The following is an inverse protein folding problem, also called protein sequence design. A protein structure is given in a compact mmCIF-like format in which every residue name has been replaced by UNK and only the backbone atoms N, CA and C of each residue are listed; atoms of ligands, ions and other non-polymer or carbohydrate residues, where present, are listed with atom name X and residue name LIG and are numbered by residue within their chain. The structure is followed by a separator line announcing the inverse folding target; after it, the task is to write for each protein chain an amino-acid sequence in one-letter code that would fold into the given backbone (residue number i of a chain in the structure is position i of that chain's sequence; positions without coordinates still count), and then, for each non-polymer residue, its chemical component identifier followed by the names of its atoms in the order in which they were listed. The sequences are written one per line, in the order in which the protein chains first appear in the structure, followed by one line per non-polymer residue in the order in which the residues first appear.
data_IF_283337288569
#
_entry.id   IF_283337288569
#
_cell.length_a   1.000
_cell.length_b   1.000
_cell.length_c   1.000
_cell.angle_alpha   90.00
_cell.angle_beta   90.00
_cell.angle_gamma   90.00
#
_symmetry.space_group_name_H-M   'P 1'
#
loop_
_entity.id
_entity.type
_entity.pdbx_description
1 polymer ?
#
# COMPACT_ATOMS: atom_id res chain seq x y z
N UNK A 1 -3.89 -2.93 17.76
CA UNK A 1 -3.40 -4.11 17.61
C UNK A 1 -2.53 -4.93 18.58
N UNK A 2 -2.71 -6.16 18.66
CA UNK A 2 -2.10 -6.82 19.59
C UNK A 2 -0.73 -7.57 19.53
N UNK A 3 -0.22 -7.04 20.76
CA UNK A 3 1.45 -7.91 20.34
C UNK A 3 1.42 -9.00 20.26
N UNK A 4 3.04 -9.39 19.89
CA UNK A 4 3.01 -10.62 18.90
C UNK A 4 3.63 -11.20 20.55
N UNK A 5 3.61 -12.78 20.63
CA UNK A 5 4.22 -13.73 21.79
C UNK A 5 5.72 -13.63 21.84
N UNK A 6 6.19 -13.08 22.90
CA UNK A 6 7.79 -12.68 22.82
C UNK A 6 8.16 -14.31 22.77
N UNK A 7 7.91 -15.16 22.99
CA UNK A 7 8.54 -16.80 23.20
C UNK A 7 8.66 -17.03 21.87
N UNK A 8 8.49 -16.53 20.85
CA UNK A 8 8.61 -17.07 19.41
C UNK A 8 10.31 -16.44 18.90
N UNK A 9 10.49 -17.00 18.25
CA UNK A 9 11.88 -16.89 17.70
C UNK A 9 12.01 -15.28 16.71
N UNK A 10 13.22 -14.62 17.66
CA UNK A 10 13.02 -12.91 17.09
C UNK A 10 12.68 -12.82 15.48
N UNK A 11 12.84 -13.37 14.81
CA UNK A 11 13.48 -13.14 13.32
C UNK A 11 11.68 -13.17 12.97
N UNK A 12 11.21 -14.46 13.16
CA UNK A 12 9.51 -14.59 13.20
C UNK A 12 9.03 -13.55 13.60
N UNK A 13 8.72 -13.00 14.92
CA UNK A 13 8.23 -12.06 15.24
C UNK A 13 8.44 -10.42 14.32
N UNK A 14 9.98 -10.48 13.76
CA UNK A 14 9.99 -9.24 13.02
C UNK A 14 9.16 -9.37 11.53
N UNK A 15 9.32 -10.60 11.05
CA UNK A 15 8.70 -10.64 9.92
C UNK A 15 7.44 -10.63 9.70
N UNK A 16 6.44 -11.19 11.20
CA UNK A 16 5.07 -11.00 11.45
C UNK A 16 4.89 -9.33 11.68
N UNK A 17 5.40 -8.66 12.48
CA UNK A 17 5.01 -7.51 12.97
C UNK A 17 5.70 -6.81 11.47
N UNK A 18 6.44 -6.94 10.22
CA UNK A 18 6.57 -6.50 9.12
C UNK A 18 5.51 -6.61 7.93
N UNK A 19 4.88 -7.90 8.24
CA UNK A 19 3.78 -8.29 7.55
C UNK A 19 2.11 -7.05 8.38
N UNK A 20 2.45 -7.18 9.72
CA UNK A 20 0.82 -6.51 10.39
C UNK A 20 1.16 -5.06 9.67
N UNK A 21 2.33 -4.03 9.36
CA UNK A 21 2.62 -2.85 9.67
C UNK A 21 2.89 -2.61 7.49
N UNK A 22 3.08 -3.82 7.12
CA UNK A 22 3.13 -3.27 5.89
C UNK A 22 1.53 -3.46 4.89
N UNK A 23 0.69 -4.03 5.58
CA UNK A 23 -0.86 -4.07 5.53
C UNK A 23 -1.43 -2.54 5.97
N UNK A 24 -1.24 -2.60 7.40
CA UNK A 24 -1.86 -0.78 7.67
C UNK A 24 -1.00 0.34 6.73
N UNK A 25 -0.37 0.25 6.62
CA UNK A 25 0.35 1.46 5.56
C UNK A 25 -0.26 1.09 3.98
N UNK A 26 -0.58 -0.06 3.31
CA UNK A 26 -1.51 -0.62 2.23
C UNK A 26 -2.84 -0.04 2.46
N UNK A 27 -3.16 -0.16 3.64
CA UNK A 27 -4.83 0.05 3.60
C UNK A 27 -4.87 2.07 3.73
N UNK A 28 -3.98 2.42 4.59
CA UNK A 28 -4.12 3.79 4.71
C UNK A 28 -3.78 4.62 3.34
N UNK A 29 -2.68 3.96 2.12
CA UNK A 29 -2.59 4.25 1.17
C UNK A 29 -3.32 4.30 0.08
N UNK A 30 -4.67 3.10 0.25
CA UNK A 30 -5.67 3.02 -0.33
C UNK A 30 -6.54 4.26 0.36
N UNK A 31 -6.60 4.14 1.28
CA UNK A 31 -7.58 4.96 1.89
C UNK A 31 -7.43 6.63 1.60
N UNK A 32 -6.23 6.97 1.42
CA UNK A 32 -5.78 8.20 1.18
C UNK A 32 -5.89 8.64 -0.32
N UNK A 33 -6.52 7.45 -1.25
CA UNK A 33 -6.28 7.37 -2.68
C UNK A 33 -7.64 7.71 -2.73
N UNK A 34 -8.66 7.18 -2.02
CA UNK A 34 -9.98 7.27 -1.95
C UNK A 34 -10.60 8.85 -1.27
N UNK A 35 -10.00 9.13 -0.44
CA UNK A 35 -10.26 10.43 -0.01
C UNK A 35 -9.86 11.36 -0.77
N UNK A 36 -8.44 11.34 -2.02
CA UNK A 36 -8.37 12.22 -2.34
C UNK A 36 -9.13 12.65 -3.86
N UNK A 37 -9.50 11.15 -4.83
CA UNK A 37 -10.39 10.93 -5.47
C UNK A 37 -11.64 11.47 -5.18
N UNK A 38 -12.39 11.83 -4.15
CA UNK A 38 -13.69 11.86 -3.68
C UNK A 38 -13.52 13.53 -3.58
N UNK A 39 -12.16 13.72 -3.00
CA UNK A 39 -12.07 15.53 -3.66
C UNK A 39 -12.02 16.50 -4.47
N UNK A 40 -11.25 15.65 -5.56
CA UNK A 40 -11.26 15.75 -7.16
C UNK A 40 -12.60 16.05 -7.33
N UNK A 41 -13.59 14.88 -7.08
CA UNK A 41 -14.64 14.60 -7.64
C UNK A 41 -15.91 15.82 -7.20
N UNK A 42 -15.58 16.57 -6.12
CA UNK A 42 -16.16 17.56 -5.33
C UNK A 42 -16.09 18.66 -6.41
N UNK A 43 -14.91 18.94 -7.42
CA UNK A 43 -14.14 20.22 -7.87
C UNK A 43 -14.96 20.43 -9.27
N UNK A 44 -14.82 21.76 -9.36
CA UNK A 44 -15.45 21.74 -11.20
C UNK A 44 -14.23 21.77 -11.91
N UNK A 45 -14.11 20.83 -13.30
CA UNK A 45 -13.01 20.89 -13.87
C UNK A 45 -12.10 21.44 -14.48
N UNK A 46 -12.18 23.25 -13.94
CA UNK A 46 -11.47 24.12 -14.48
C UNK A 46 -10.77 24.28 -12.99
N UNK A 47 -11.43 23.55 -11.99
CA UNK A 47 -10.77 23.71 -10.32
C UNK A 47 -9.87 22.82 -10.16
N UNK A 48 -9.67 21.59 -11.32
CA UNK A 48 -9.02 20.41 -10.83
C UNK A 48 -7.32 20.93 -11.37
N UNK A 49 -6.33 20.38 -10.27
CA UNK A 49 -4.71 20.98 -10.27
C UNK A 49 -3.72 19.96 -10.74
N UNK A 50 -2.36 20.01 -11.13
CA UNK A 50 -1.75 19.37 -11.15
C UNK A 50 -1.47 18.55 -10.12
N UNK A 51 -1.27 19.05 -8.95
CA UNK A 51 -0.95 18.79 -7.09
C UNK A 51 -2.22 17.57 -7.33
N UNK A 52 -3.33 17.59 -7.63
CA UNK A 52 -4.44 16.71 -7.18
C UNK A 52 -4.43 15.66 -8.24
N UNK A 53 -3.79 15.56 -9.54
CA UNK A 53 -3.28 14.13 -10.25
C UNK A 53 -1.94 13.41 -9.49
N UNK A 54 -0.74 14.49 -8.70
CA UNK A 54 0.39 14.17 -8.69
C UNK A 54 -0.32 13.33 -6.86
N UNK A 55 -0.92 13.62 -6.50
CA UNK A 55 -1.44 13.14 -5.04
C UNK A 55 -2.18 11.81 -5.59
N UNK A 56 -2.75 11.75 -6.38
CA UNK A 56 -3.90 10.08 -6.87
C UNK A 56 -2.48 9.12 -7.07
N UNK A 57 -1.83 9.70 -8.35
CA UNK A 57 -0.72 8.87 -8.46
C UNK A 57 0.31 8.39 -7.49
N UNK A 58 0.90 9.44 -6.08
CA UNK A 58 1.88 9.48 -5.38
C UNK A 58 0.66 7.90 -4.57
N UNK A 59 -0.18 7.91 -4.23
CA UNK A 59 -0.72 7.25 -3.50
C UNK A 59 -1.23 6.06 -4.09
N UNK A 60 -1.76 6.06 -5.12
CA UNK A 60 -1.63 4.75 -6.14
C UNK A 60 -0.38 3.94 -6.46
N UNK A 61 0.86 4.35 -6.46
CA UNK A 61 2.14 3.90 -5.99
C UNK A 61 2.41 3.60 -4.87
N UNK A 62 2.41 4.13 -3.93
CA UNK A 62 2.78 3.79 -1.90
C UNK A 62 1.78 2.34 -2.14
N UNK A 63 0.67 2.21 -2.94
CA UNK A 63 -0.52 1.10 -2.12
C UNK A 63 0.40 0.20 -3.27
N UNK A 64 0.45 0.11 -4.11
CA UNK A 64 1.44 -0.69 -5.13
C UNK A 64 2.55 -1.21 -4.30
N UNK A 65 3.41 -0.09 -4.17
CA UNK A 65 4.97 -0.31 -3.05
C UNK A 65 4.66 -1.24 -1.52
N UNK A 66 3.51 -0.91 -0.89
CA UNK A 66 3.03 -1.42 0.33
C UNK A 66 2.67 -2.83 0.30
N UNK A 67 1.75 -2.66 -0.90
CA UNK A 67 1.38 -4.55 -1.13
C UNK A 67 2.37 -5.55 -1.42
N UNK A 68 3.49 -4.94 -2.58
CA UNK A 68 4.46 -5.78 -3.03
C UNK A 68 5.65 -5.97 -1.10
N UNK A 69 5.54 -5.10 -0.74
CA UNK A 69 6.22 -5.08 0.40
C UNK A 69 5.73 -6.49 1.38
N UNK A 70 4.18 -6.26 2.06
CA UNK A 70 3.67 -6.95 2.37
C UNK A 70 3.13 -8.51 2.19
N UNK A 71 3.48 -8.74 0.65
CA UNK A 71 3.32 -9.94 -0.02
C UNK A 71 4.43 -10.61 0.09
N UNK A 72 5.85 -10.08 0.21
CA UNK A 72 7.13 -10.49 -0.03
C UNK A 72 7.61 -10.56 1.48
N UNK A 73 7.27 -10.42 2.49
CA UNK A 73 7.34 -10.57 3.55
C UNK A 73 6.20 -11.54 4.28
N UNK A 74 5.52 -11.70 4.00
CA UNK A 74 4.20 -12.64 4.48
C UNK A 74 4.54 -14.38 3.59
N UNK A 75 5.14 -13.71 2.46
CA UNK A 75 5.94 -15.29 1.90
C UNK A 75 7.07 -15.96 2.52
N UNK A 76 7.73 -15.37 3.22
CA UNK A 76 8.89 -15.92 4.01
C UNK A 76 8.51 -16.02 5.55
N UNK A 77 7.16 -16.30 5.99
CA UNK A 77 6.82 -16.42 6.79
C UNK A 77 6.54 -17.94 7.50
N UNK A 78 7.56 -18.90 8.01
CA UNK A 78 7.33 -20.67 8.26
C UNK A 78 6.20 -20.63 8.78
N UNK A 79 5.37 -21.79 8.61
CA UNK A 79 4.63 -22.38 9.39
C UNK A 79 2.78 -21.56 8.60
N UNK A 80 3.19 -20.15 8.28
CA UNK A 80 1.68 -19.60 7.52
C UNK A 80 1.34 -20.42 6.56
N UNK A 81 -0.21 -20.29 6.28
CA UNK A 81 -1.37 -20.85 5.46
C UNK A 81 -1.13 -21.06 3.92
N UNK A 82 0.17 -20.66 3.17
CA UNK A 82 0.68 -20.18 2.21
C UNK A 82 -0.30 -21.18 1.05
N UNK A 83 -1.10 -22.30 1.71
CA UNK A 83 -1.90 -23.20 0.66
C UNK A 83 -3.35 -22.48 0.77
N UNK A 84 -3.64 -21.77 1.58
CA UNK A 84 -5.16 -21.33 1.53
C UNK A 84 -5.61 -20.39 0.29
N UNK A 85 -6.64 -20.49 -0.13
CA UNK A 85 -7.21 -19.74 -1.36
C UNK A 85 -6.80 -18.54 -1.46
N UNK A 86 -7.17 -18.05 -0.07
CA UNK A 86 -7.17 -16.23 0.18
C UNK A 86 -5.53 -16.15 -0.21
N UNK A 87 -4.90 -16.59 0.07
CA UNK A 87 -3.18 -16.51 -0.36
C UNK A 87 -3.28 -16.37 -1.95
N UNK A 88 -3.33 -17.66 -2.14
CA UNK A 88 -3.32 -17.93 -3.85
C UNK A 88 -3.83 -16.82 -5.14
N UNK A 89 -5.23 -16.41 -4.00
CA UNK A 89 -5.82 -15.51 -5.11
C UNK A 89 -4.96 -13.96 -5.37
N UNK A 90 -5.02 -13.61 -4.03
CA UNK A 90 -4.22 -12.52 -3.74
C UNK A 90 -2.63 -12.64 -4.58
N UNK A 91 -1.60 -13.63 -4.95
CA UNK A 91 -0.75 -14.19 -5.24
C UNK A 91 -0.68 -13.64 -6.98
N UNK A 92 -1.85 -13.77 -7.47
CA UNK A 92 -2.19 -13.38 -8.87
C UNK A 92 -2.38 -12.38 -8.61
N UNK A 93 -2.84 -11.15 -7.86
CA UNK A 93 -3.03 -10.09 -7.74
C UNK A 93 -1.57 -8.78 -7.38
N UNK A 94 -0.44 -9.56 -7.04
CA UNK A 94 0.70 -9.07 -6.19
C UNK A 94 1.43 -9.36 -7.12
N UNK A 95 1.83 -10.28 -8.37
CA UNK A 95 2.38 -10.46 -9.63
C UNK A 95 2.55 -9.84 -10.55
N UNK A 96 1.13 -9.18 -10.51
CA UNK A 96 0.48 -8.11 -11.58
C UNK A 96 1.13 -6.75 -11.07
N UNK A 97 1.43 -6.66 -9.73
CA UNK A 97 1.73 -5.32 -9.23
C UNK A 97 3.32 -5.07 -9.14
N UNK A 98 4.02 -6.34 -9.51
CA UNK A 98 5.54 -6.26 -9.86
C UNK A 98 5.74 -5.47 -11.14
N UNK A 99 5.15 -5.74 -12.04
CA UNK A 99 5.43 -4.72 -13.20
C UNK A 99 5.28 -3.57 -13.28
N UNK A 100 4.19 -2.86 -12.72
CA UNK A 100 4.05 -1.30 -12.41
C UNK A 100 5.17 -1.06 -11.67
N UNK A 101 5.19 -1.91 -10.55
CA UNK A 101 6.31 -1.45 -9.24
C UNK A 101 7.97 -0.91 -9.97
N UNK A 102 8.42 -2.23 -10.96
CA UNK A 102 9.53 -2.01 -11.49
C UNK A 102 9.32 -1.12 -12.66
N UNK A 103 8.25 -0.90 -13.39
CA UNK A 103 8.06 0.25 -13.94
C UNK A 103 8.32 1.90 -13.88
N UNK A 104 7.57 1.89 -12.33
CA UNK A 104 7.97 3.01 -11.59
C UNK A 104 9.37 3.44 -11.32
N UNK A 105 9.97 2.21 -11.04
CA UNK A 105 11.55 2.31 -9.97
C UNK A 105 12.78 2.53 -11.08
N UNK A 106 12.41 1.76 -12.20
CA UNK A 106 12.89 1.52 -13.85
C UNK A 106 13.03 2.20 -14.63
N UNK A 107 12.15 3.68 -14.48
CA UNK A 107 11.94 4.46 -15.55
C UNK A 107 12.84 4.48 -16.77
N UNK A 108 14.20 4.83 -16.38
CA UNK A 108 15.41 5.14 -17.57
C UNK A 108 15.57 4.07 -18.20
N UNK A 109 15.22 2.70 -18.18
CA UNK A 109 15.07 1.24 -18.87
C UNK A 109 13.74 0.82 -19.29
N UNK A 110 12.82 1.54 -19.11
CA UNK A 110 11.34 1.42 -19.44
C UNK A 110 10.91 2.47 -20.50
N UNK A 111 11.38 3.43 -20.15
CA UNK A 111 11.11 4.81 -21.18
C UNK A 111 11.32 4.48 -22.64
N UNK A 112 12.44 3.48 -23.41
CA UNK A 112 12.54 3.39 -24.48
C UNK A 112 11.95 2.03 -25.00
N UNK A 113 11.09 1.33 -24.08
CA UNK A 113 10.34 0.65 -24.34
C UNK A 113 8.95 1.02 -24.99
N UNK A 114 8.61 1.88 -24.65
CA UNK A 114 7.21 2.65 -24.72
C UNK A 114 6.98 2.74 -25.95
N UNK A 115 5.82 2.50 -26.53
CA UNK A 115 4.80 2.44 -28.19
C UNK A 115 4.49 4.02 -27.85
N UNK A 116 3.83 4.20 -28.83
CA UNK A 116 2.85 5.53 -29.14
C UNK A 116 1.48 5.27 -28.51
N UNK A 117 1.00 4.03 -28.14
CA UNK A 117 0.05 3.88 -27.54
C UNK A 117 -0.26 3.52 -25.59
N UNK A 118 0.57 3.96 -25.13
CA UNK A 118 1.00 3.89 -23.68
C UNK A 118 0.30 4.92 -22.81
N UNK A 119 0.06 4.77 -21.41
CA UNK A 119 0.05 5.33 -20.67
C UNK A 119 0.75 6.43 -20.64
N UNK A 120 0.24 7.46 -19.55
CA UNK A 120 1.24 9.11 -18.99
C UNK A 120 1.89 7.98 -18.22
N UNK A 121 3.32 8.33 -17.84
CA UNK A 121 4.58 7.57 -17.80
C UNK A 121 4.44 7.10 -16.36
N UNK A 122 3.75 7.97 -15.38
CA UNK A 122 3.84 7.76 -13.92
C UNK A 122 2.33 7.37 -13.37
N UNK A 123 1.32 6.77 -14.65
CA UNK A 123 0.14 6.65 -14.39
C UNK A 123 -0.79 7.28 -14.79
N UNK A 124 -2.05 6.85 -14.59
CA UNK A 124 -3.12 7.42 -14.48
C UNK A 124 -4.19 6.66 -13.46
N UNK A 125 -4.91 7.54 -12.78
CA UNK A 125 -5.64 6.52 -12.01
C UNK A 125 -7.72 6.70 -12.69
N UNK A 126 -8.26 5.94 -12.71
CA UNK A 126 -9.42 5.62 -13.02
C UNK A 126 -10.74 5.85 -12.26
N UNK A 127 -11.57 6.02 -11.44
CA UNK A 127 -12.62 5.45 -10.89
C UNK A 127 -13.64 5.66 -11.33
N UNK A 128 -14.83 5.65 -11.22
CA UNK A 128 -16.35 5.70 -11.17
C UNK A 128 -16.84 7.04 -10.15
N UNK A 129 -17.47 7.32 -10.27
CA UNK A 129 -18.15 8.91 -9.84
C UNK A 129 -18.90 7.90 -8.82
N UNK A 130 -19.87 8.29 -7.70
CA UNK A 130 -20.71 8.05 -6.89
C UNK A 130 -21.68 7.70 -7.11
N UNK A 131 -22.39 7.99 -8.28
CA UNK A 131 -23.50 8.29 -9.08
C UNK A 131 -23.27 7.00 -10.14
N UNK A 132 -21.93 6.26 -9.93
CA UNK A 132 -21.71 5.56 -10.81
C UNK A 132 -22.09 5.67 -12.70
N UNK A 133 -22.30 6.20 -12.52
CA UNK A 133 -23.02 6.81 -14.23
C UNK A 133 -21.69 7.46 -15.15
N UNK A 134 -20.17 8.11 -14.36
CA UNK A 134 -19.46 8.31 -14.91
C UNK A 134 -18.22 7.97 -14.94
N UNK A 135 -17.66 7.63 -15.65
CA UNK A 135 -16.01 7.40 -15.36
C UNK A 135 -15.00 8.36 -15.19
N UNK A 136 -14.12 8.89 -14.65
CA UNK A 136 -13.52 10.26 -13.97
C UNK A 136 -11.93 9.49 -14.53
N UNK A 137 -10.87 10.26 -15.16
CA UNK A 137 -9.47 9.81 -14.98
C UNK A 137 -8.82 10.57 -14.96
N UNK A 138 -7.65 10.66 -14.39
CA UNK A 138 -6.62 11.44 -13.74
C UNK A 138 -5.27 11.22 -14.06
N UNK A 139 -4.70 12.26 -14.68
CA UNK A 139 -2.80 12.09 -14.89
C UNK A 139 -2.05 12.99 -14.72
N UNK A 140 -0.76 12.60 -14.33
CA UNK A 140 0.23 13.82 -14.07
C UNK A 140 1.13 13.62 -15.33
N UNK A 141 1.46 14.84 -15.70
CA UNK A 141 2.78 14.94 -16.91
C UNK A 141 1.93 15.72 -18.31
N UNK A 142 2.59 15.21 -19.27
CA UNK A 142 2.10 15.73 -20.95
C UNK A 142 1.98 14.58 -21.31
N UNK A 143 1.07 14.77 -21.88
CA UNK A 143 0.50 13.61 -22.65
C UNK A 143 0.78 13.79 -24.36
N UNK A 144 1.81 12.72 -24.67
CA UNK A 144 1.85 13.03 -26.19
C UNK A 144 0.72 12.94 -27.27
N UNK A 145 0.97 13.42 -28.45
CA UNK A 145 -0.03 13.49 -28.99
C UNK A 145 -0.40 11.72 -29.43
N UNK A 146 -1.40 11.35 -29.37
CA UNK A 146 -2.02 9.65 -29.74
C UNK A 146 -1.86 9.08 -28.71
N UNK A 147 -1.83 9.13 -27.57
CA UNK A 147 -2.14 8.58 -26.03
C UNK A 147 -3.14 7.78 -25.99
N UNK A 148 -3.16 6.67 -26.17
CA UNK A 148 -4.78 6.22 -25.35
C UNK A 148 -4.63 5.73 -24.52
N UNK A 149 -6.10 5.70 -23.29
CA UNK A 149 -5.49 5.24 -22.33
C UNK A 149 -7.13 4.67 -22.09
N UNK A 150 -6.97 3.02 -21.30
CA UNK A 150 -8.55 2.85 -20.83
C UNK A 150 -9.53 3.21 -19.66
N UNK A 151 -9.99 3.79 -19.63
CA UNK A 151 -10.69 4.02 -18.50
C UNK A 151 -11.97 2.81 -17.83
N UNK A 152 -12.71 3.27 -16.77
CA UNK A 152 -13.49 2.19 -16.50
C UNK A 152 -14.27 1.78 -17.42
N UNK A 153 -14.68 0.16 -17.27
CA UNK A 153 -15.51 -0.82 -18.21
C UNK A 153 -16.86 -0.46 -17.62
N UNK A 154 -17.25 -0.19 -18.50
CA UNK A 154 -18.87 -0.04 -18.22
C UNK A 154 -19.75 -0.92 -18.60
N UNK A 155 -20.66 -1.39 -17.46
CA UNK A 155 -21.40 -2.42 -17.34
C UNK A 155 -22.45 -2.14 -18.21
N UNK A 156 -23.53 -2.55 -19.23
CA UNK A 156 -23.76 -2.61 -19.93
C UNK A 156 -25.34 -3.35 -19.42
N UNK A 157 -25.42 -4.28 -18.70
CA UNK A 157 -26.42 -5.11 -18.08
C UNK A 157 -26.98 -4.13 -16.74
N UNK A 158 -26.02 -3.72 -15.77
CA UNK A 158 -26.26 -2.86 -14.71
C UNK A 158 -26.54 -1.13 -15.23
N UNK A 159 -26.41 -0.97 -16.26
CA UNK A 159 -25.90 0.61 -17.17
C UNK A 159 -25.05 1.23 -16.08
N UNK A 160 -23.98 0.63 -15.40
CA UNK A 160 -22.94 1.71 -14.36
C UNK A 160 -21.81 1.09 -14.75
N UNK A 161 -20.73 2.15 -14.57
CA UNK A 161 -19.28 1.75 -14.20
C UNK A 161 -19.46 1.16 -12.77
N UNK A 162 -18.53 0.30 -13.09
CA UNK A 162 -17.86 -0.40 -11.70
C UNK A 162 -16.94 0.12 -10.92
N UNK A 163 -17.35 0.14 -8.89
CA UNK A 163 -17.08 1.09 -8.61
C UNK A 163 -15.65 0.78 -8.15
N UNK A 164 -14.90 0.28 -8.90
CA UNK A 164 -13.02 0.02 -9.09
C UNK A 164 -12.44 1.41 -9.23
N UNK A 165 -11.13 1.31 -8.61
CA UNK A 165 -9.94 2.26 -8.76
C UNK A 165 -9.27 1.38 -9.44
N UNK A 166 -9.30 2.06 -10.51
CA UNK A 166 -8.14 1.84 -11.22
C UNK A 166 -6.65 2.33 -11.90
N UNK A 167 -5.76 1.47 -11.73
CA UNK A 167 -4.33 2.34 -12.24
C UNK A 167 -3.53 1.57 -13.20
N UNK A 168 -3.46 2.28 -14.12
CA UNK A 168 -2.70 2.63 -15.68
C UNK A 168 -1.50 2.82 -15.58
N UNK A 169 -0.63 1.86 -15.88
CA UNK A 169 0.68 2.63 -15.68
C UNK A 169 1.73 1.62 -16.97
N UNK A 170 2.69 2.63 -17.75
CA UNK A 170 3.04 2.13 -19.33
C UNK A 170 2.32 1.21 -20.06
N UNK A 171 2.16 -0.06 -20.27
CA UNK A 171 0.69 -0.91 -20.55
C UNK A 171 0.28 -1.77 -20.28
N UNK A 172 0.18 -1.56 -18.21
CA UNK A 172 -0.06 -2.38 -17.44
C UNK A 172 -1.76 -1.45 -16.62
N UNK A 173 -2.49 -2.60 -16.59
CA UNK A 173 -3.66 -2.32 -16.12
C UNK A 173 -4.48 -3.09 -14.52
N UNK A 174 -4.14 -2.04 -12.97
CA UNK A 174 -4.30 -2.74 -12.08
C UNK A 174 -5.63 -2.76 -11.78
N UNK A 175 -6.19 -3.16 -10.84
CA UNK A 175 -7.41 -2.95 -10.85
C UNK A 175 -7.29 -2.85 -8.95
N UNK A 176 -6.65 -1.59 -8.25
CA UNK A 176 -6.50 -1.66 -7.00
C UNK A 176 -7.54 -1.60 -6.30
N UNK A 177 -8.56 -2.04 -6.28
CA UNK A 177 -9.65 -2.31 -5.15
C UNK A 177 -9.85 -4.01 -5.25
N UNK A 178 -9.94 -4.65 -6.28
CA UNK A 178 -9.63 -5.59 -6.12
C UNK A 178 -8.55 -6.44 -5.48
N UNK A 179 -7.42 -5.63 -5.36
CA UNK A 179 -6.59 -6.00 -4.64
C UNK A 179 -6.37 -5.69 -3.62
N UNK A 180 -7.20 -4.60 -2.61
CA UNK A 180 -7.16 -4.12 -1.70
C UNK A 180 -7.67 -5.07 -1.07
N UNK A 181 -9.15 -5.42 -1.73
CA UNK A 181 -10.19 -6.53 -0.93
C UNK A 181 -9.01 -7.76 -1.07
N UNK A 182 -8.70 -7.94 -1.85
CA UNK A 182 -7.83 -9.58 -1.98
C UNK A 182 -6.42 -9.40 -0.73
N UNK A 183 -5.69 -8.40 -0.09
CA UNK A 183 -5.10 -8.02 0.37
C UNK A 183 -5.78 -8.11 2.13
N UNK A 184 -6.60 -7.62 2.10
CA UNK A 184 -7.81 -7.55 3.47
C UNK A 184 -8.04 -9.47 3.62
N UNK A 185 -8.67 -9.98 2.72
CA UNK A 185 -8.84 -11.23 2.86
C UNK A 185 -7.69 -12.22 3.58
N UNK A 186 -6.18 -11.84 2.94
CA UNK A 186 -5.06 -13.03 3.33
C UNK A 186 -4.60 -11.98 4.73
N UNK A 187 -4.60 -10.58 5.11
CA UNK A 187 -4.53 -10.47 6.35
C UNK A 187 -5.72 -11.03 7.62
N UNK A 188 -7.19 -11.44 7.01
CA UNK A 188 -7.79 -11.57 7.91
C UNK A 188 -7.40 -13.27 8.17
N UNK A 189 -6.77 -13.75 7.36
CA UNK A 189 -6.53 -15.15 7.19
C UNK A 189 -4.60 -15.47 7.94
N UNK A 190 -4.03 -14.12 8.17
CA UNK A 190 -2.79 -13.71 9.02
C UNK A 190 -3.41 -14.04 10.43
N UNK A 191 -4.41 -12.78 10.65
CA UNK A 191 -4.77 -12.60 11.87
C UNK A 191 -5.82 -14.33 12.72
N UNK A 192 -6.40 -14.54 12.01
CA UNK A 192 -6.64 -16.31 12.07
C UNK A 192 -5.63 -17.19 12.55
N UNK A 193 -4.64 -17.22 11.91
CA UNK A 193 -3.47 -18.22 11.62
C UNK A 193 -2.67 -17.76 13.23
N UNK A 194 -2.46 -16.34 13.61
CA UNK A 194 -1.59 -16.29 14.74
C UNK A 194 -2.57 -16.34 15.77
N UNK A 195 -3.82 -16.58 15.90
CA UNK A 195 -4.31 -16.50 17.05
C UNK A 195 -4.83 -18.28 16.99
N UNK A 196 -4.57 -19.50 15.96
CA UNK A 196 -4.71 -20.78 15.92
C UNK A 196 -3.68 -20.83 16.69
N UNK A 197 -2.03 -19.98 16.52
CA UNK A 197 -1.13 -20.73 16.60
C UNK A 197 -0.25 -19.98 17.95
N UNK A 198 -1.55 -19.38 18.57
CA UNK A 198 -0.98 -19.29 19.86
C UNK A 198 0.18 -17.92 19.76
N UNK A 199 0.21 -17.14 19.15
CA UNK A 199 1.06 -15.92 18.74
C UNK A 199 0.75 -14.38 18.89
N UNK A 200 -0.71 -14.64 19.10
CA UNK A 200 -0.63 -13.02 19.86
C UNK A 200 -1.09 -13.26 21.54
N UNK A 201 -0.01 -11.77 22.28
CA UNK A 201 -0.28 -11.49 23.43
C UNK A 201 -1.71 -11.34 23.49
N UNK A 202 -2.00 -11.08 24.87
CA UNK A 202 -3.41 -10.35 25.24
C UNK A 202 -3.15 -8.52 25.43
N UNK A 203 -1.61 -8.53 25.62
CA UNK A 203 -1.26 -7.11 25.65
C UNK A 203 -1.72 -6.38 24.19
N UNK A 204 -1.98 -4.74 24.17
CA UNK A 204 -2.01 -3.84 23.01
C UNK A 204 -0.57 -3.85 22.79
N UNK A 205 0.02 -3.46 21.15
CA UNK A 205 1.07 -2.69 20.74
C UNK A 205 0.78 -1.25 21.53
N UNK A 206 1.93 -0.77 21.88
CA UNK A 206 1.70 0.95 22.20
C UNK A 206 3.30 1.32 21.33
N UNK A 207 2.83 2.41 20.77
CA UNK A 207 4.43 3.31 20.05
C UNK A 207 5.22 3.41 21.23
N UNK A 208 6.66 3.05 20.61
CA UNK A 208 7.90 3.32 21.34
C UNK A 208 8.05 4.80 20.96
N UNK A 209 7.98 5.86 21.91
CA UNK A 209 8.29 7.15 22.09
C UNK A 209 9.73 7.56 22.39
N UNK A 210 10.90 7.67 21.94
CA UNK A 210 12.21 8.10 22.28
C UNK A 210 12.67 9.19 22.13
N UNK A 211 12.47 10.07 23.49
CA UNK A 211 12.88 11.27 24.05
C UNK A 211 14.53 11.90 24.21
N UNK A 212 15.25 12.69 23.30
CA UNK A 212 16.59 12.18 23.65
C UNK A 212 16.65 13.97 23.97
N UNK A 213 17.12 14.93 25.01
CA UNK A 213 17.57 16.07 25.65
C UNK A 213 18.83 16.31 25.65
N UNK A 214 19.30 17.84 26.01
CA UNK A 214 20.14 18.00 26.50
C UNK A 214 20.39 17.67 27.93
N UNK A 215 21.61 17.74 28.33
CA UNK A 215 22.08 17.28 29.94
C UNK A 215 21.26 18.40 31.39
N UNK A 216 20.82 20.21 30.37
CA UNK A 216 20.69 20.96 30.83
C UNK A 216 19.23 21.41 31.58
N UNK A 217 18.35 19.96 31.52
CA UNK A 217 17.04 19.54 32.46
C UNK A 217 17.15 18.35 33.22
N UNK A 218 18.57 17.80 33.88
CA UNK A 218 19.00 17.01 34.93
C UNK A 218 19.49 17.56 35.43
N UNK A 219 18.90 17.53 36.84
CA UNK A 219 19.46 17.91 38.53
C UNK A 219 20.85 16.94 38.30
N UNK A 220 21.91 18.08 39.04
CA UNK A 220 23.39 18.10 38.94
C UNK A 220 23.85 16.69 39.56
N UNK A 221 23.73 15.63 40.14
CA UNK A 221 24.05 14.80 40.78
C UNK A 221 24.27 13.45 39.99
N UNK A 222 24.73 13.39 38.86
CA UNK A 222 24.96 12.20 37.58
C UNK A 222 25.63 12.40 36.79
N UNK A 223 26.74 13.23 36.26
CA UNK A 223 27.73 13.38 35.52
C UNK A 223 28.84 12.48 35.60
N UNK A 224 28.48 11.00 35.31
CA UNK A 224 29.44 10.05 34.36
C UNK A 224 29.19 8.76 33.80
N UNK A 225 28.67 8.73 32.78
CA UNK A 225 28.63 7.69 31.86
C UNK A 225 28.22 7.56 30.18
N UNK A 226 29.01 7.85 28.85
CA UNK A 226 28.67 7.37 28.07
C UNK A 226 27.25 7.49 27.31
N UNK A 227 26.63 8.34 27.02
CA UNK A 227 25.71 8.02 25.88
C UNK A 227 25.62 7.59 24.64
N UNK A 228 26.23 5.97 24.66
CA UNK A 228 25.30 5.19 23.25
C UNK A 228 23.86 4.86 24.37
N UNK A 229 22.92 4.93 23.63
CA UNK A 229 21.52 4.28 24.23
C UNK A 229 21.50 2.97 23.65
N UNK A 230 21.90 1.76 24.50
CA UNK A 230 22.04 0.45 24.19
C UNK A 230 20.84 0.04 24.70
N UNK A 231 19.68 0.32 23.79
CA UNK A 231 18.69 -0.61 24.35
C UNK A 231 18.30 -2.09 24.60
N UNK A 232 18.38 -2.15 25.46
CA UNK A 232 18.12 -4.06 25.52
C UNK A 232 16.70 -4.19 26.17
N UNK A 233 16.26 -4.61 25.19
CA UNK A 233 14.26 -4.82 25.57
C UNK A 233 14.51 -6.41 26.45
N UNK A 234 13.83 -6.30 27.85
CA UNK A 234 14.35 -7.34 28.69
C UNK A 234 12.69 -7.61 28.44
N UNK A 235 12.69 -9.07 28.19
CA UNK A 235 11.67 -9.92 27.54
C UNK A 235 10.50 -9.83 29.10
N UNK A 236 9.29 -9.30 28.98
CA UNK A 236 8.00 -9.69 30.15
C UNK A 236 7.85 -10.84 30.03
#
# INVERSE_FOLDING_TARGET
MKAINNTIDAQAVYRIEAARLSFELLSEAFDALKATLMAIEKKEPHEHTHQDALNATKFALQFIDCTHRFFAVLSQIKGFKHKDDRFKKAEVYARKLVGARNFAQHLNDEIPKITAETYPILGAVSWASEDRLTSRTISAGTLPPGTTFHTLAYDTTERCYNKSVVFNIGNLQIDLSETHYSMHQVHSCLCEWLIESDRVSDQDVKPNVLVAGTLDDMSSSSIARYLRAKFVVTPS
#
